data_IF_589977224044
#
_entry.id   IF_589977224044
#
_cell.length_a   1.000
_cell.length_b   1.000
_cell.length_c   1.000
_cell.angle_alpha   90.00
_cell.angle_beta   90.00
_cell.angle_gamma   90.00
#
_symmetry.space_group_name_H-M   'P 1'
#
loop_
_entity.id
_entity.type
_entity.pdbx_description
1 polymer ?
#
# COMPACT_ATOMS: atom_id res chain seq x y z
N UNK A 1 11.79 -11.05 -5.03
CA UNK A 1 12.09 -11.63 -6.53
C UNK A 1 10.68 -11.64 -6.73
N UNK A 2 9.67 -11.21 -6.58
CA UNK A 2 8.48 -10.91 -6.96
C UNK A 2 8.22 -9.56 -7.44
N UNK A 3 8.22 -8.46 -6.63
CA UNK A 3 8.63 -7.04 -8.00
C UNK A 3 9.21 -6.83 -9.31
N UNK A 4 10.38 -7.90 -9.28
CA UNK A 4 11.11 -7.73 -9.81
C UNK A 4 10.38 -7.99 -11.21
N UNK A 5 9.66 -9.44 -11.06
CA UNK A 5 8.85 -10.09 -12.04
C UNK A 5 7.76 -8.71 -12.57
N UNK A 6 7.32 -8.32 -11.31
CA UNK A 6 5.94 -7.53 -11.75
C UNK A 6 6.01 -6.37 -12.43
N UNK A 7 7.48 -5.81 -12.43
CA UNK A 7 7.78 -4.58 -12.76
C UNK A 7 8.27 -4.90 -14.51
N UNK A 8 8.99 -5.81 -14.75
CA UNK A 8 9.05 -6.52 -16.09
C UNK A 8 8.11 -6.91 -16.73
N UNK A 9 6.99 -7.16 -15.95
CA UNK A 9 5.58 -7.18 -16.96
C UNK A 9 4.93 -6.47 -17.03
N UNK A 10 4.83 -5.44 -16.62
CA UNK A 10 4.49 -4.14 -17.28
C UNK A 10 5.05 -3.25 -18.02
N UNK A 11 6.23 -3.50 -17.73
CA UNK A 11 7.30 -2.73 -18.80
C UNK A 11 6.66 -3.27 -20.25
N UNK A 12 7.13 -4.72 -20.32
CA UNK A 12 6.52 -5.53 -21.51
C UNK A 12 5.42 -4.86 -21.98
N UNK A 13 4.05 -4.73 -21.36
CA UNK A 13 2.71 -5.04 -21.65
C UNK A 13 2.47 -3.41 -22.32
N UNK A 14 3.67 -2.08 -21.73
CA UNK A 14 3.11 -0.73 -21.93
C UNK A 14 3.88 -0.80 -23.37
N UNK A 15 5.21 -0.92 -23.05
CA UNK A 15 6.45 -1.36 -24.20
C UNK A 15 5.41 -2.02 -25.78
N UNK A 16 4.57 -2.45 -25.65
CA UNK A 16 4.27 -3.60 -27.24
C UNK A 16 2.75 -2.68 -27.62
N UNK A 17 2.18 -2.22 -26.65
CA UNK A 17 1.36 -0.82 -26.65
C UNK A 17 2.02 0.35 -27.31
N UNK A 18 3.16 0.84 -26.95
CA UNK A 18 3.94 2.13 -27.26
C UNK A 18 4.29 1.47 -28.75
N UNK A 19 4.72 0.76 -29.18
CA UNK A 19 5.17 0.19 -30.92
C UNK A 19 4.01 0.17 -31.86
N UNK A 20 2.58 -0.49 -31.06
CA UNK A 20 1.84 -0.13 -31.63
C UNK A 20 0.81 1.38 -31.72
N UNK A 21 1.13 1.89 -30.85
CA UNK A 21 0.89 3.68 -31.16
C UNK A 21 1.60 4.27 -31.90
N UNK A 22 3.42 4.09 -32.32
CA UNK A 22 4.16 4.33 -32.86
C UNK A 22 3.99 3.99 -34.81
N UNK A 23 3.47 2.89 -34.91
CA UNK A 23 3.15 1.97 -35.98
C UNK A 23 2.24 3.26 -36.74
N UNK A 24 1.01 3.51 -35.99
CA UNK A 24 -0.32 3.94 -36.19
C UNK A 24 0.00 5.32 -36.55
N UNK A 25 1.20 6.18 -35.74
CA UNK A 25 1.39 7.52 -35.63
C UNK A 25 2.15 7.91 -36.80
N UNK A 26 3.29 6.49 -37.33
CA UNK A 26 4.19 6.40 -38.59
C UNK A 26 3.34 6.72 -40.03
N UNK A 27 1.94 6.01 -40.23
CA UNK A 27 1.35 5.77 -40.90
C UNK A 27 -0.17 6.89 -41.27
N UNK A 28 0.37 7.39 -39.94
CA UNK A 28 -0.94 8.75 -39.88
C UNK A 28 0.32 10.34 -40.57
N UNK A 29 1.66 10.31 -40.25
CA UNK A 29 2.54 11.15 -40.64
C UNK A 29 2.79 10.84 -42.27
N UNK A 30 3.09 9.62 -42.62
CA UNK A 30 3.11 9.06 -43.95
C UNK A 30 2.01 9.76 -45.24
N UNK A 31 1.50 10.37 -44.38
CA UNK A 31 -0.44 10.44 -44.83
C UNK A 31 -0.66 12.07 -44.98
N UNK A 32 0.23 12.28 -44.22
CA UNK A 32 0.25 14.13 -43.91
C UNK A 32 1.68 14.48 -44.77
N UNK A 33 2.39 13.93 -45.15
CA UNK A 33 3.47 14.29 -45.76
C UNK A 33 3.36 14.98 -47.00
N UNK A 34 2.09 14.38 -47.83
CA UNK A 34 2.04 14.80 -48.65
C UNK A 34 1.25 16.07 -48.77
N UNK A 35 1.31 16.79 -48.21
CA UNK A 35 0.84 18.27 -47.34
C UNK A 35 1.84 19.57 -47.25
N UNK A 36 3.14 19.39 -47.32
CA UNK A 36 3.91 19.93 -47.67
C UNK A 36 4.27 20.27 -45.86
N UNK A 37 3.85 19.49 -45.15
CA UNK A 37 4.55 19.46 -43.80
C UNK A 37 5.78 18.55 -43.51
N UNK A 38 6.82 19.15 -42.43
CA UNK A 38 7.98 18.44 -42.28
C UNK A 38 7.62 17.26 -41.68
N UNK A 39 7.42 15.54 -42.33
CA UNK A 39 6.95 14.30 -41.06
C UNK A 39 7.97 13.83 -40.29
N UNK A 40 9.40 14.42 -40.67
CA UNK A 40 10.21 13.95 -39.74
C UNK A 40 10.09 15.25 -38.09
N UNK A 41 9.79 16.23 -38.28
CA UNK A 41 9.93 16.73 -37.33
C UNK A 41 8.76 16.65 -36.11
N UNK A 42 6.95 16.44 -37.26
CA UNK A 42 6.27 15.61 -36.29
C UNK A 42 6.30 14.36 -35.50
N UNK A 43 6.64 13.51 -36.63
CA UNK A 43 6.78 12.12 -36.09
C UNK A 43 7.87 12.02 -34.67
N UNK A 44 8.82 13.19 -34.58
CA UNK A 44 9.90 13.19 -33.60
C UNK A 44 8.87 13.76 -32.38
N UNK A 45 8.13 14.87 -32.39
CA UNK A 45 7.73 15.38 -31.94
C UNK A 45 6.49 14.57 -30.84
N UNK A 46 5.30 13.82 -31.66
CA UNK A 46 4.68 13.16 -31.43
C UNK A 46 4.71 11.68 -30.51
N UNK A 47 6.05 11.04 -31.32
CA UNK A 47 6.40 9.99 -30.32
C UNK A 47 6.91 10.59 -29.14
N UNK A 48 7.51 11.70 -28.71
CA UNK A 48 8.11 11.63 -27.56
C UNK A 48 7.27 12.31 -26.87
N UNK A 49 5.69 12.72 -27.31
CA UNK A 49 4.64 12.82 -26.60
C UNK A 49 4.18 11.23 -26.42
N UNK A 50 4.09 10.63 -26.92
CA UNK A 50 3.58 9.23 -26.98
C UNK A 50 4.74 8.03 -25.34
N UNK A 51 5.90 8.30 -25.74
CA UNK A 51 6.46 8.37 -24.83
C UNK A 51 6.43 8.71 -23.32
N UNK A 52 6.03 10.02 -23.38
CA UNK A 52 5.97 10.63 -22.06
C UNK A 52 4.60 9.95 -21.29
N UNK A 53 3.36 9.50 -22.26
CA UNK A 53 2.50 8.88 -21.31
C UNK A 53 2.59 7.40 -21.13
N UNK A 54 3.52 7.25 -21.86
CA UNK A 54 3.74 5.52 -21.23
C UNK A 54 4.59 5.79 -19.98
N UNK A 55 5.59 6.54 -19.99
CA UNK A 55 6.40 6.82 -18.80
C UNK A 55 5.47 6.92 -17.60
N UNK A 56 4.50 8.56 -17.72
CA UNK A 56 3.20 8.64 -17.20
C UNK A 56 2.39 7.22 -16.33
N UNK A 57 1.86 6.44 -17.25
CA UNK A 57 1.34 5.44 -17.34
C UNK A 57 2.18 4.45 -16.24
N UNK A 58 3.46 3.66 -16.77
CA UNK A 58 4.05 3.23 -16.31
C UNK A 58 4.41 3.70 -14.86
N UNK A 59 5.19 4.86 -14.03
CA UNK A 59 4.86 5.43 -13.12
C UNK A 59 3.31 4.92 -12.44
N UNK A 60 2.54 5.55 -12.64
CA UNK A 60 0.80 4.87 -11.91
C UNK A 60 0.99 3.56 -11.80
N UNK A 61 1.08 2.47 -12.64
CA UNK A 61 0.82 1.35 -12.47
C UNK A 61 2.03 0.57 -11.29
N UNK A 62 3.15 1.18 -11.39
CA UNK A 62 4.39 0.75 -10.18
C UNK A 62 4.17 1.17 -9.11
N UNK A 63 3.63 2.46 -8.94
CA UNK A 63 2.67 2.83 -7.40
C UNK A 63 1.65 2.11 -6.75
N UNK A 64 0.62 2.02 -7.74
CA UNK A 64 -0.20 0.82 -7.32
C UNK A 64 -0.29 -0.72 -7.27
N UNK A 65 1.29 -1.17 -7.93
CA UNK A 65 1.31 -2.29 -7.43
C UNK A 65 2.06 -2.79 -6.40
N UNK A 66 3.58 -1.70 -6.45
CA UNK A 66 4.35 -1.54 -5.39
C UNK A 66 4.17 -1.65 -4.03
N UNK A 67 3.32 0.03 -3.72
CA UNK A 67 2.77 0.21 -2.66
C UNK A 67 2.17 -0.87 -1.56
N UNK A 68 1.06 -1.21 -1.83
CA UNK A 68 0.55 -2.38 -1.43
C UNK A 68 1.41 -3.77 -0.99
N UNK A 69 2.65 -4.22 -1.87
CA UNK A 69 3.13 -5.32 -1.49
C UNK A 69 4.18 -4.38 -0.59
N UNK A 70 5.01 -3.33 -0.96
CA UNK A 70 5.73 -3.34 0.30
C UNK A 70 4.89 -3.15 2.10
N UNK A 71 3.73 -2.82 1.83
CA UNK A 71 3.00 -2.75 3.48
C UNK A 71 2.19 -4.06 4.16
N UNK A 72 2.53 -4.95 3.14
CA UNK A 72 2.02 -6.17 3.20
C UNK A 72 3.74 -7.13 3.62
N UNK A 73 4.65 -6.78 3.35
CA UNK A 73 6.06 -7.03 3.64
C UNK A 73 6.04 -6.85 4.76
N UNK A 74 5.88 -5.41 5.11
CA UNK A 74 5.84 -5.01 6.63
C UNK A 74 5.31 -5.30 7.52
N UNK A 75 3.98 -5.71 7.13
CA UNK A 75 3.01 -6.36 7.93
C UNK A 75 3.40 -7.95 8.22
N UNK A 76 3.97 -8.28 7.55
CA UNK A 76 4.55 -10.11 7.70
C UNK A 76 6.00 -10.29 9.02
N UNK A 77 6.53 -8.82 8.73
CA UNK A 77 7.59 -8.57 9.46
C UNK A 77 7.57 -8.77 11.42
N UNK A 78 6.43 -7.88 11.07
CA UNK A 78 5.55 -7.83 12.91
C UNK A 78 5.39 -9.41 13.01
N UNK A 79 5.47 -10.23 13.21
CA UNK A 79 4.61 -11.31 13.85
C UNK A 79 4.06 -11.62 15.35
N UNK A 80 3.74 -9.99 15.75
CA UNK A 80 3.35 -9.62 17.46
C UNK A 80 1.78 -8.86 16.91
N UNK A 81 0.97 -9.49 16.61
CA UNK A 81 -0.52 -9.20 16.61
C UNK A 81 -1.65 -9.96 16.35
N UNK A 82 -0.90 -11.38 16.11
CA UNK A 82 -1.91 -12.94 16.17
C UNK A 82 -1.89 -13.42 17.57
N UNK A 83 -1.28 -12.89 18.67
CA UNK A 83 -2.27 -13.85 19.70
C UNK A 83 -3.94 -13.24 20.14
N UNK A 84 -4.31 -14.49 20.72
CA UNK A 84 -5.35 -13.61 21.44
C UNK A 84 -5.16 -12.87 22.09
N UNK A 85 -5.19 -11.38 22.46
CA UNK A 85 -5.35 -10.27 23.18
C UNK A 85 -6.03 -10.38 24.28
N UNK A 86 -5.86 -10.79 25.33
CA UNK A 86 -6.22 -10.14 26.39
C UNK A 86 -4.93 -8.81 27.31
N UNK A 87 -5.47 -7.63 26.77
CA UNK A 87 -4.71 -6.76 28.22
C UNK A 87 -5.73 -5.48 28.07
N UNK A 88 -6.94 -5.68 29.70
CA UNK A 88 -6.63 -3.96 30.27
C UNK A 88 -6.80 -4.48 31.38
N UNK A 89 -5.57 -4.00 32.74
CA UNK A 89 -5.58 -3.69 33.62
C UNK A 89 -6.28 -4.48 35.03
N UNK A 90 -5.44 -5.43 35.12
CA UNK A 90 -5.23 -5.35 36.69
C UNK A 90 -3.79 -6.63 36.93
N UNK A 91 -2.95 -5.95 37.75
CA UNK A 91 -2.06 -6.18 38.08
C UNK A 91 -2.49 -7.41 39.17
N UNK A 92 -1.27 -9.00 38.91
CA UNK A 92 -2.15 -9.90 39.72
C UNK A 92 -2.81 -9.63 41.39
N UNK A 93 -3.49 -9.70 42.24
CA UNK A 93 -3.32 -9.38 43.31
C UNK A 93 -2.22 -9.59 44.43
N UNK A 94 -1.31 -9.11 45.41
CA UNK A 94 -0.84 -8.92 46.23
C UNK A 94 -1.34 -9.96 47.20
N UNK A 95 -0.45 -11.05 47.48
CA UNK A 95 -1.27 -11.99 48.38
C UNK A 95 -1.97 -11.46 49.60
N UNK A 96 -3.39 -11.58 49.72
CA UNK A 96 -4.12 -10.99 49.72
C UNK A 96 -4.24 -10.56 51.32
N UNK A 97 -3.34 -9.96 52.08
CA UNK A 97 -2.92 -9.36 53.56
C UNK A 97 -3.24 -7.99 53.46
N UNK A 98 -4.77 -7.85 53.97
CA UNK A 98 -5.18 -6.48 54.41
C UNK A 98 -5.45 -5.91 53.17
N UNK A 99 -6.29 -5.87 51.82
CA UNK A 99 -7.37 -4.94 51.23
C UNK A 99 -8.37 -4.70 52.08
N UNK A 100 -8.92 -3.60 52.06
CA UNK A 100 -10.29 -3.58 52.92
C UNK A 100 -11.21 -3.27 52.18
N UNK A 101 -12.62 -3.71 52.41
CA UNK A 101 -13.60 -4.03 51.55
C UNK A 101 -14.03 -2.73 51.03
N UNK A 102 -13.75 -1.18 51.38
CA UNK A 102 -13.89 -0.51 50.76
C UNK A 102 -12.63 0.74 50.20
N UNK A 103 -11.45 0.01 50.40
CA UNK A 103 -10.53 0.62 49.62
C UNK A 103 -10.67 0.56 47.87
N UNK A 104 -9.76 1.13 47.01
CA UNK A 104 -9.71 1.57 45.75
C UNK A 104 -9.33 -0.25 45.19
N UNK A 105 -9.71 -0.62 44.21
CA UNK A 105 -9.47 -1.46 43.74
C UNK A 105 -7.90 -1.78 43.03
N UNK A 106 -7.68 -2.95 43.23
CA UNK A 106 -6.50 -3.51 42.54
C UNK A 106 -6.27 -3.54 41.12
N UNK A 107 -7.11 -3.47 40.60
CA UNK A 107 -7.27 -3.87 38.99
C UNK A 107 -7.23 -2.44 38.12
N UNK A 108 -7.43 -1.09 38.86
CA UNK A 108 -6.84 0.15 38.25
C UNK A 108 -8.35 0.53 38.27
N UNK A 109 -9.04 -0.38 37.99
CA UNK A 109 -10.85 0.52 38.21
C UNK A 109 -10.82 1.31 39.44
N UNK A 110 -11.13 2.62 38.95
CA UNK A 110 -11.56 3.67 40.09
C UNK A 110 -12.94 3.52 40.76
N UNK A 111 -13.23 2.20 41.23
CA UNK A 111 -14.12 1.51 41.76
C UNK A 111 -13.80 0.99 43.18
N UNK A 112 -14.59 1.19 44.09
CA UNK A 112 -14.40 0.19 45.54
C UNK A 112 -13.98 -0.94 45.37
N UNK A 113 -13.21 -2.09 46.01
CA UNK A 113 -13.37 -3.49 46.17
C UNK A 113 -14.53 -4.10 46.09
N UNK A 114 -15.51 -3.57 46.94
CA UNK A 114 -16.95 -4.31 47.15
C UNK A 114 -18.30 -4.71 45.98
N UNK A 115 -17.37 -3.09 45.31
CA UNK A 115 -18.11 -2.95 43.46
C UNK A 115 -17.12 -3.27 42.55
N UNK A 116 -16.04 -4.00 42.82
CA UNK A 116 -15.41 -4.46 41.40
C UNK A 116 -15.31 -6.21 41.76
N UNK A 117 -14.11 -6.62 42.24
CA UNK A 117 -13.98 -8.02 42.62
C UNK A 117 -14.21 -8.62 43.79
N UNK A 118 -14.62 -7.75 44.65
CA UNK A 118 -14.87 -8.16 46.05
C UNK A 118 -16.68 -8.31 46.29
N UNK A 119 -17.35 -8.00 45.31
CA UNK A 119 -18.89 -8.48 44.79
C UNK A 119 -19.35 -9.34 45.31
N UNK A 120 -18.40 -10.69 44.83
CA UNK A 120 -19.08 -11.84 45.19
C UNK A 120 -18.68 -12.60 46.00
N UNK A 121 -19.10 -12.05 47.33
CA UNK A 121 -19.10 -12.54 48.37
C UNK A 121 -19.68 -11.95 49.42
#
# INVERSE_FOLDING_TARGET
MLVGQHMVRILDMLWVDHLEQLESLRESVNIRAYGQHEPLVEYRREAHNLFNQLSHAFEALVWNTVSPILETDFSKMNPAATGPNPPTGGLPPPEAKNIGRNDPCWCGSSKKYKKCHGQWG
#
